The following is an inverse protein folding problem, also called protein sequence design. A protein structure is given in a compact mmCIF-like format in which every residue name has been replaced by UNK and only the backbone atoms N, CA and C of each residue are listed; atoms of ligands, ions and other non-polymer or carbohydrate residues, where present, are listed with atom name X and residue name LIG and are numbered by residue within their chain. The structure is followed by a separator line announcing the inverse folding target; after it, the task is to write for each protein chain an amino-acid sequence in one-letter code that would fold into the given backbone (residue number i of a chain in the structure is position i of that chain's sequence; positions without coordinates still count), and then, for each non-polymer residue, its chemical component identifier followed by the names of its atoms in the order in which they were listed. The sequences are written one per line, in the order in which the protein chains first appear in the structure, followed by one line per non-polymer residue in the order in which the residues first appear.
data_IF_120652409939
#
_entry.id   IF_120652409939
#
_cell.length_a   1.000
_cell.length_b   1.000
_cell.length_c   1.000
_cell.angle_alpha   90.00
_cell.angle_beta   90.00
_cell.angle_gamma   90.00
#
_symmetry.space_group_name_H-M   'P 1'
#
loop_
_entity.id
_entity.type
_entity.pdbx_description
1 polymer ?
#
# COMPACT_ATOMS: atom_id res chain seq x y z
N UNK A 1 -10.04 -3.24 -2.77
CA UNK A 1 -8.95 -2.50 -2.84
C UNK A 1 -7.62 -3.44 -2.57
N UNK A 2 -7.92 -4.60 -1.78
CA UNK A 2 -6.63 -5.79 -1.38
C UNK A 2 -6.62 -6.13 -2.66
N UNK A 3 -7.20 -6.62 -3.79
CA UNK A 3 -7.71 -7.35 -4.75
C UNK A 3 -6.87 -6.24 -5.70
N UNK A 4 -7.24 -5.10 -5.79
CA UNK A 4 -6.67 -4.02 -6.84
C UNK A 4 -5.35 -3.78 -6.50
N UNK A 5 -4.27 -3.68 -5.05
CA UNK A 5 -2.93 -3.97 -5.38
C UNK A 5 -2.31 -4.79 -5.60
N UNK A 6 -2.84 -6.58 -5.30
CA UNK A 6 -2.10 -7.59 -5.90
C UNK A 6 -2.12 -7.15 -7.28
N UNK A 7 -3.17 -7.13 -8.14
CA UNK A 7 -2.99 -7.14 -9.80
C UNK A 7 -1.96 -5.95 -9.85
N UNK A 8 -2.17 -4.80 -9.31
CA UNK A 8 -1.28 -3.76 -9.43
C UNK A 8 0.37 -4.07 -9.57
N UNK A 9 0.65 -4.75 -8.37
CA UNK A 9 1.59 -4.95 -7.87
C UNK A 9 2.13 -6.13 -8.86
N UNK A 10 1.65 -7.05 -9.14
CA UNK A 10 2.02 -8.13 -10.73
C UNK A 10 1.99 -7.53 -11.78
N UNK A 11 1.56 -6.62 -12.04
CA UNK A 11 1.63 -5.52 -13.64
C UNK A 11 3.45 -5.08 -13.21
N UNK A 12 3.64 -4.53 -12.13
CA UNK A 12 4.89 -3.85 -11.72
C UNK A 12 6.17 -4.87 -11.72
N UNK A 13 6.11 -6.17 -11.15
CA UNK A 13 7.02 -6.87 -11.77
C UNK A 13 6.90 -7.80 -12.90
N UNK A 14 6.12 -7.80 -13.54
CA UNK A 14 6.29 -8.08 -15.28
C UNK A 14 7.28 -7.32 -15.99
N UNK A 15 6.85 -5.91 -15.90
CA UNK A 15 7.24 -4.49 -15.48
C UNK A 15 9.02 -4.51 -15.64
N UNK A 16 9.37 -4.62 -14.52
CA UNK A 16 10.64 -4.65 -13.83
C UNK A 16 11.29 -6.11 -14.48
N UNK A 17 10.89 -7.17 -14.91
CA UNK A 17 11.46 -7.97 -15.53
C UNK A 17 11.64 -7.70 -17.07
N UNK A 18 10.62 -7.45 -17.58
CA UNK A 18 11.10 -7.10 -19.33
C UNK A 18 11.99 -5.39 -19.35
N UNK A 19 11.78 -4.58 -18.06
CA UNK A 19 12.75 -3.54 -18.39
C UNK A 19 13.84 -3.99 -18.86
N UNK A 20 14.71 -2.80 -19.81
CA UNK A 20 16.77 -3.14 -20.21
C UNK A 20 17.07 -2.60 -19.06
N UNK A 21 16.03 -0.53 -18.95
CA UNK A 21 16.74 0.45 -18.74
C UNK A 21 16.87 0.30 -17.50
N UNK A 22 18.54 0.42 -16.39
CA UNK A 22 18.20 0.77 -15.25
C UNK A 22 17.69 2.05 -14.19
N UNK A 23 17.65 2.81 -14.78
CA UNK A 23 16.73 4.42 -14.56
C UNK A 23 15.23 3.31 -14.32
N UNK A 24 14.66 3.26 -15.46
CA UNK A 24 13.70 2.65 -15.22
C UNK A 24 13.53 1.23 -14.22
N UNK A 25 13.95 0.39 -14.48
CA UNK A 25 13.73 -0.63 -13.49
C UNK A 25 13.59 -0.28 -11.66
N UNK A 26 14.80 1.26 -11.58
CA UNK A 26 14.26 1.76 -10.38
C UNK A 26 13.35 2.47 -10.07
N UNK A 27 12.92 3.58 -11.09
CA UNK A 27 11.71 4.21 -10.97
C UNK A 27 10.88 3.06 -10.48
N UNK A 28 10.25 1.90 -11.68
CA UNK A 28 8.97 0.36 -11.11
C UNK A 28 9.35 0.26 -9.95
N UNK A 29 10.61 -0.46 -9.27
CA UNK A 29 10.87 -0.61 -7.86
C UNK A 29 10.32 0.70 -6.75
N UNK A 30 10.75 1.33 -6.85
CA UNK A 30 9.84 2.76 -5.95
C UNK A 30 8.55 2.93 -5.76
N UNK A 31 8.02 2.46 -7.42
CA UNK A 31 6.53 2.58 -7.28
C UNK A 31 6.05 1.57 -6.38
N UNK A 32 6.47 0.36 -6.53
CA UNK A 32 5.97 -1.04 -6.10
C UNK A 32 6.84 -0.73 -4.25
N UNK A 33 7.54 -0.07 -3.90
CA UNK A 33 7.60 0.39 -2.82
C UNK A 33 6.71 1.00 -2.08
N UNK A 34 6.35 1.93 -2.53
CA UNK A 34 5.38 3.41 -1.96
C UNK A 34 3.81 2.76 -2.36
N UNK A 35 3.11 1.72 -2.73
CA UNK A 35 2.14 1.24 -3.33
C UNK A 35 2.34 -0.08 -2.13
N UNK A 36 3.20 -0.79 -1.30
CA UNK A 36 3.40 -1.49 -0.19
C UNK A 36 3.18 -0.43 1.19
N UNK A 37 3.83 0.28 0.80
CA UNK A 37 3.73 1.59 1.97
C UNK A 37 1.87 1.87 2.07
N UNK A 38 1.34 2.03 1.15
CA UNK A 38 -0.02 2.85 1.24
C UNK A 38 -0.99 1.67 1.57
N UNK A 39 -0.80 0.21 1.55
CA UNK A 39 -1.27 -0.36 1.69
C UNK A 39 -1.26 -0.46 3.56
N UNK A 40 -0.04 -1.05 4.01
CA UNK A 40 0.33 -0.69 5.03
C UNK A 40 -0.12 0.21 6.08
N UNK A 41 -0.30 1.67 5.68
CA UNK A 41 -0.76 2.95 5.88
C UNK A 41 -2.45 2.65 6.15
N UNK A 42 -3.48 1.92 4.96
CA UNK A 42 -4.69 1.83 4.98
C UNK A 42 -4.60 0.86 6.21
N UNK A 43 -3.97 -0.32 6.29
CA UNK A 43 -4.79 -0.83 7.33
C UNK A 43 -4.75 -0.47 8.73
N UNK A 44 -3.59 0.56 9.08
CA UNK A 44 -2.84 1.32 10.60
C UNK A 44 -3.86 2.06 10.65
N UNK A 45 -4.61 3.03 9.78
CA UNK A 45 -5.71 3.78 9.78
C UNK A 45 -7.13 2.73 10.11
N UNK A 46 -7.28 1.92 9.31
CA UNK A 46 -8.64 1.35 9.76
C UNK A 46 -7.95 0.80 11.49
N UNK A 47 -7.20 0.17 11.82
CA UNK A 47 -6.86 -0.24 13.13
C UNK A 47 -7.12 0.94 14.00
N UNK A 48 -6.85 2.46 13.91
CA UNK A 48 -6.96 3.45 14.79
C UNK A 48 -8.42 4.01 14.69
N UNK A 49 -8.86 3.43 13.59
CA UNK A 49 -10.39 3.60 13.86
C UNK A 49 -11.27 3.40 14.41
N UNK A 50 -10.70 1.64 14.20
CA UNK A 50 -11.70 0.43 15.13
C UNK A 50 -11.07 1.12 16.44
N UNK A 51 -10.09 1.16 16.86
CA UNK A 51 -9.30 1.09 18.12
C UNK A 51 -10.01 2.52 19.02
N UNK A 52 -10.45 3.53 17.97
CA UNK A 52 -10.92 5.08 18.69
C UNK A 52 -12.65 4.71 18.48
N UNK A 53 -13.10 3.77 17.94
CA UNK A 53 -14.53 4.01 17.84
C UNK A 53 -15.34 2.78 18.72
N UNK A 54 -14.02 2.13 19.49
CA UNK A 54 -14.42 1.08 20.39
C UNK A 54 -13.77 1.75 21.60
N UNK A 55 -13.39 2.67 21.74
CA UNK A 55 -12.92 3.32 23.01
C UNK A 55 -14.09 4.27 23.82
N UNK A 56 -15.01 4.00 24.92
CA UNK A 56 -15.97 4.20 25.54
C UNK A 56 -15.80 5.73 26.17
N UNK A 57 -14.22 5.88 26.16
CA UNK A 57 -13.78 7.25 27.26
C UNK A 57 -14.46 8.30 25.68
N UNK A 58 -13.97 8.36 24.68
CA UNK A 58 -14.29 9.19 23.38
C UNK A 58 -15.73 8.93 23.06
N UNK A 59 -16.71 8.82 23.91
CA UNK A 59 -18.16 8.73 23.31
C UNK A 59 -18.97 9.82 23.95
N UNK A 60 -18.49 10.37 24.67
CA UNK A 60 -19.14 11.56 25.75
C UNK A 60 -18.20 13.06 26.15
N UNK A 61 -17.97 13.64 25.23
CA UNK A 61 -17.77 15.23 25.48
C UNK A 61 -18.12 16.05 24.89
#
# INVERSE_FOLDING_TARGET
MEEDIQWSLDQLDQLIKDSHDYKQKALLMGVKDLLLEQEKRTEQIQGQLDGTLWSPNDWGS
#
